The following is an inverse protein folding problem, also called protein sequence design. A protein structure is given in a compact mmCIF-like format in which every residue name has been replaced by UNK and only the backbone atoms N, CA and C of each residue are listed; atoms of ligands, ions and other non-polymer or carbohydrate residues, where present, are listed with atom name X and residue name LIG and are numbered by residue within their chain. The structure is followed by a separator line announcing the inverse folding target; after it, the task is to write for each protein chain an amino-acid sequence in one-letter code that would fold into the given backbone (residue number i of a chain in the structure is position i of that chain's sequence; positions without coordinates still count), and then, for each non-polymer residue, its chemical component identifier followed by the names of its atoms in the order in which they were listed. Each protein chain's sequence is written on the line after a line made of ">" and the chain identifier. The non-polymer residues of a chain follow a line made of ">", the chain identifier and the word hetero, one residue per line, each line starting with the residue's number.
data_IF_143791395280
#
_entry.id   IF_143791395280
#
_cell.length_a   1.000
_cell.length_b   1.000
_cell.length_c   1.000
_cell.angle_alpha   90.00
_cell.angle_beta   90.00
_cell.angle_gamma   90.00
#
_symmetry.space_group_name_H-M   'P 1'
#
loop_
_entity.id
_entity.type
_entity.pdbx_description
1 polymer ?
#
# COMPACT_ATOMS: atom_id res chain seq x y z
N UNK A 1 -26.92 -7.79 -11.97
CA UNK A 1 -26.08 -7.47 -11.82
C UNK A 1 -25.59 -7.20 -11.41
N UNK A 2 -25.25 -7.73 -11.08
CA UNK A 2 -24.51 -7.75 -11.04
C UNK A 2 -24.16 -7.71 -10.51
N UNK A 3 -24.18 -7.69 -10.16
CA UNK A 3 -23.84 -8.02 -10.01
C UNK A 3 -22.98 -8.47 -9.45
N UNK A 4 -22.45 -8.82 -9.51
CA UNK A 4 -21.55 -9.16 -9.22
C UNK A 4 -20.85 -9.04 -8.88
N UNK A 5 -20.56 -8.46 -8.84
CA UNK A 5 -19.75 -8.08 -8.63
C UNK A 5 -18.98 -8.60 -7.79
N UNK A 6 -18.12 -8.63 -8.09
CA UNK A 6 -17.33 -9.14 -7.21
C UNK A 6 -16.47 -8.75 -6.39
N UNK A 7 -16.39 -8.19 -6.33
CA UNK A 7 -16.27 -7.75 -5.71
C UNK A 7 -14.98 -7.61 -5.23
N UNK A 8 -15.18 -8.23 -4.66
CA UNK A 8 -14.53 -8.33 -3.81
C UNK A 8 -13.48 -8.63 -4.06
N UNK A 9 -12.68 -8.92 -4.44
CA UNK A 9 -11.48 -9.35 -4.58
C UNK A 9 -10.34 -7.84 -5.11
N UNK A 10 -9.62 -6.86 -4.28
CA UNK A 10 -9.26 -6.18 -4.46
C UNK A 10 -8.05 -6.53 -4.83
N UNK A 11 -6.93 -6.73 -5.49
CA UNK A 11 -5.66 -7.15 -5.46
C UNK A 11 -4.82 -5.56 -5.75
N UNK A 12 -3.78 -5.86 -4.79
CA UNK A 12 -3.10 -4.60 -4.55
C UNK A 12 -1.75 -4.78 -5.50
N UNK A 13 -1.89 -4.11 -6.46
CA UNK A 13 -0.67 -4.00 -7.69
C UNK A 13 0.52 -3.43 -7.23
N UNK A 14 1.95 -3.57 -7.84
CA UNK A 14 2.95 -2.76 -7.76
C UNK A 14 2.45 -1.43 -7.86
N UNK A 15 1.67 -0.78 -9.01
CA UNK A 15 1.35 0.69 -8.87
C UNK A 15 0.59 0.91 -8.12
N UNK A 16 0.29 -0.05 -7.17
CA UNK A 16 -0.97 0.98 -6.24
C UNK A 16 -0.37 1.15 -5.17
N UNK A 17 1.16 0.00 -5.00
CA UNK A 17 1.84 0.49 -4.09
C UNK A 17 2.78 1.83 -3.95
N UNK A 18 3.30 2.13 -5.24
CA UNK A 18 3.94 3.26 -6.14
C UNK A 18 2.89 4.64 -5.51
N UNK A 19 1.80 3.94 -5.86
CA UNK A 19 0.52 5.40 -5.82
C UNK A 19 0.50 5.87 -4.04
N UNK A 20 0.61 4.52 -3.44
CA UNK A 20 0.04 5.13 -2.30
C UNK A 20 1.54 5.82 -1.42
N UNK A 21 2.73 5.54 -1.83
CA UNK A 21 3.61 5.79 -1.68
C UNK A 21 3.76 7.60 -2.07
N UNK A 22 3.44 7.92 -2.88
CA UNK A 22 3.81 8.86 -3.54
C UNK A 22 2.20 9.82 -3.10
N UNK A 23 1.01 9.17 -2.45
CA UNK A 23 0.16 9.86 -1.88
C UNK A 23 1.03 10.48 -0.01
N UNK A 24 1.47 9.50 0.31
CA UNK A 24 1.88 10.27 1.50
C UNK A 24 2.92 10.79 2.07
N UNK A 25 3.72 10.89 0.61
CA UNK A 25 4.45 12.27 1.02
C UNK A 25 4.99 11.91 1.27
N UNK A 26 5.82 10.46 1.39
CA UNK A 26 6.91 9.85 2.54
C UNK A 26 7.45 9.44 1.44
N UNK A 27 9.33 9.25 2.18
CA UNK A 27 10.47 8.70 1.05
C UNK A 27 10.25 7.29 1.40
N UNK A 28 10.80 6.77 0.59
CA UNK A 28 11.00 5.09 0.18
C UNK A 28 11.11 4.61 2.04
N UNK A 29 12.10 5.58 2.77
CA UNK A 29 12.43 4.52 3.69
C UNK A 29 11.46 5.00 4.72
N UNK A 30 11.15 5.87 4.52
CA UNK A 30 9.96 6.35 5.59
C UNK A 30 8.72 5.58 5.63
N UNK A 31 8.09 5.31 4.32
CA UNK A 31 7.04 4.33 3.60
C UNK A 31 7.35 3.11 4.37
N UNK A 32 8.24 2.36 4.27
CA UNK A 32 8.84 1.16 4.66
C UNK A 32 8.78 1.12 5.96
N UNK A 33 9.03 2.42 6.99
CA UNK A 33 9.06 1.95 8.20
C UNK A 33 7.73 1.98 8.90
N UNK A 34 7.11 2.96 8.03
CA UNK A 34 5.48 2.87 8.43
C UNK A 34 4.69 1.85 8.32
N UNK A 35 5.28 0.97 7.28
CA UNK A 35 4.52 -0.21 6.72
C UNK A 35 5.10 -0.99 7.82
N UNK A 36 6.09 -1.63 8.93
CA UNK A 36 7.05 -1.56 9.70
C UNK A 36 7.20 -3.21 8.43
N UNK A 37 8.59 -2.44 7.45
CA UNK A 37 8.85 -3.56 6.28
C UNK A 37 10.32 -3.11 6.33
N UNK A 38 11.34 -3.78 5.70
CA UNK A 38 12.10 -2.84 5.28
C UNK A 38 12.35 -2.49 3.85
N UNK A 39 13.12 -1.74 3.48
CA UNK A 39 13.22 -0.73 1.82
C UNK A 39 13.11 -2.26 1.24
N UNK A 40 14.13 -2.89 1.27
CA UNK A 40 14.14 -4.05 0.20
C UNK A 40 13.18 -4.56 0.02
N UNK A 41 12.23 -4.71 0.91
CA UNK A 41 11.29 -5.55 0.80
C UNK A 41 10.23 -4.77 -0.08
N UNK A 42 9.53 -3.15 0.27
CA UNK A 42 9.18 -2.61 0.04
C UNK A 42 9.39 -2.25 -1.38
N UNK A 43 10.70 -2.38 -1.78
CA UNK A 43 11.50 -2.49 -3.20
C UNK A 43 10.77 -3.64 -4.29
N UNK A 44 10.73 -4.36 -3.39
CA UNK A 44 10.59 -5.47 -4.34
C UNK A 44 9.02 -5.54 -4.51
N UNK A 45 8.14 -5.09 -3.58
CA UNK A 45 6.41 -4.65 -4.18
C UNK A 45 6.42 -3.78 -5.12
N UNK A 46 7.57 -2.98 -5.59
CA UNK A 46 7.08 -1.87 -6.31
C UNK A 46 7.83 -2.21 -7.28
N UNK A 47 8.50 -3.22 -7.48
CA UNK A 47 8.71 -3.85 -8.73
C UNK A 47 7.93 -4.91 -9.06
N UNK A 48 7.19 -5.15 -8.63
CA UNK A 48 6.33 -6.60 -8.90
C UNK A 48 6.59 -7.52 -8.48
N UNK A 49 8.16 -8.09 -7.61
CA UNK A 49 8.63 -8.97 -7.98
C UNK A 49 8.31 -9.79 -6.63
N UNK A 50 8.01 -9.26 -5.46
CA UNK A 50 6.63 -9.95 -4.18
C UNK A 50 5.69 -9.06 -4.04
N UNK A 51 4.40 -10.00 -3.67
CA UNK A 51 3.12 -9.41 -3.32
C UNK A 51 3.08 -8.87 -1.81
N UNK A 52 2.52 -7.82 -1.65
CA UNK A 52 2.65 -7.21 -0.11
C UNK A 52 1.82 -8.12 0.77
N UNK A 53 1.95 -8.39 1.54
CA UNK A 53 1.52 -9.54 2.39
C UNK A 53 0.04 -8.70 3.09
N UNK A 54 -1.23 -9.58 3.30
CA UNK A 54 -2.63 -8.66 3.74
C UNK A 54 -3.09 -7.84 4.57
N UNK A 55 -1.94 -7.58 5.43
CA UNK A 55 -1.37 -6.91 6.11
C UNK A 55 -1.19 -5.37 5.69
N UNK A 56 -0.47 -5.53 5.20
CA UNK A 56 0.57 -4.25 4.09
C UNK A 56 -0.94 -3.96 2.90
N UNK A 57 -1.25 -4.53 2.44
CA UNK A 57 -2.20 -4.48 1.17
C UNK A 57 -3.68 -3.47 2.09
N UNK A 58 -4.05 -4.15 3.19
CA UNK A 58 -4.83 -3.19 3.64
C UNK A 58 -4.60 -1.84 3.88
N UNK A 59 -3.42 -1.45 4.55
CA UNK A 59 -2.61 -0.04 4.72
C UNK A 59 -2.97 0.48 4.17
N UNK A 60 -1.77 -0.16 2.52
CA UNK A 60 -1.90 0.63 1.29
C UNK A 60 -3.10 1.05 0.67
N UNK A 61 -4.06 0.67 0.82
CA UNK A 61 -5.49 0.74 0.45
C UNK A 61 -5.81 2.30 1.19
N UNK A 62 -5.55 2.02 2.66
CA UNK A 62 -5.93 3.20 3.15
C UNK A 62 -4.81 4.24 3.03
N UNK A 63 -4.09 4.30 2.79
CA UNK A 63 -2.86 5.25 2.11
C UNK A 63 -3.65 6.01 0.81
N UNK A 64 -3.76 5.17 -0.18
CA UNK A 64 -4.35 5.41 -1.54
C UNK A 64 -5.72 6.36 -1.47
N UNK A 65 -6.56 6.14 -0.17
CA UNK A 65 -7.86 6.28 0.56
C UNK A 65 -7.97 7.92 0.98
N UNK A 66 -7.37 7.82 1.66
CA UNK A 66 -6.83 8.96 3.38
C UNK A 66 -5.76 8.51 3.77
N UNK A 67 -4.21 9.27 2.67
CA UNK A 67 -3.08 9.28 3.11
C UNK A 67 -2.87 10.35 4.56
N UNK A 68 -3.57 11.28 4.48
CA UNK A 68 -3.89 12.36 6.02
C UNK A 68 -3.66 11.39 7.12
N UNK A 69 -4.81 10.45 6.71
CA UNK A 69 -5.37 9.61 8.26
C UNK A 69 -4.52 8.96 8.70
N UNK A 70 -4.02 8.40 7.56
CA UNK A 70 -3.26 6.98 8.22
C UNK A 70 -2.05 7.61 8.29
N UNK A 71 -1.12 8.45 8.09
CA UNK A 71 -0.10 8.87 8.26
C UNK A 71 -0.22 9.90 10.02
N UNK A 72 -1.36 9.90 10.24
CA UNK A 72 -1.85 10.61 11.69
C UNK A 72 -2.04 9.36 12.43
N UNK A 73 -2.64 8.37 12.09
CA UNK A 73 -2.72 7.29 13.30
C UNK A 73 -1.63 6.44 13.51
N UNK A 74 -0.68 6.34 12.65
CA UNK A 74 0.83 6.09 12.52
C UNK A 74 1.76 6.66 13.17
N UNK A 75 1.90 7.90 13.34
CA UNK A 75 2.85 8.61 14.11
C UNK A 75 2.96 8.55 15.21
#
# INVERSE_FOLDING_TARGET
>A
MLANTPVKTYTITQTDVALARQKSELSQREFAETLGVSVRTLESWEQGVRKPSKAAQSLIKLFIKDPSFVREALS
#
